data_IF_119997302884
#
_entry.id   IF_119997302884
#
_cell.length_a   1.000
_cell.length_b   1.000
_cell.length_c   1.000
_cell.angle_alpha   90.00
_cell.angle_beta   90.00
_cell.angle_gamma   90.00
#
_symmetry.space_group_name_H-M   'P 1'
#
loop_
_entity.id
_entity.type
_entity.pdbx_description
1 polymer ?
#
# COMPACT_ATOMS: atom_id res chain seq x y z
N UNK A 1 6.24 -4.83 -16.98
CA UNK A 1 5.02 -4.03 -18.12
C UNK A 1 5.07 -2.75 -18.32
N UNK A 2 5.39 -2.04 -19.35
CA UNK A 2 5.37 -0.85 -20.09
C UNK A 2 4.35 -0.56 -20.26
N UNK A 3 4.23 0.33 -20.73
CA UNK A 3 3.11 1.39 -21.45
C UNK A 3 3.85 2.48 -22.09
N UNK A 4 3.16 2.41 -23.46
CA UNK A 4 3.80 4.15 -24.18
C UNK A 4 3.25 4.99 -23.95
N UNK A 5 2.47 5.37 -23.10
CA UNK A 5 2.25 6.54 -22.43
C UNK A 5 2.48 7.14 -21.03
N UNK A 6 2.54 5.80 -20.17
CA UNK A 6 3.22 5.97 -19.00
C UNK A 6 4.35 5.22 -18.58
N UNK A 7 5.01 4.45 -19.59
CA UNK A 7 5.99 3.82 -19.10
C UNK A 7 6.16 3.03 -17.97
N UNK A 8 7.19 2.23 -17.41
CA UNK A 8 6.74 1.43 -16.13
C UNK A 8 5.95 1.49 -15.33
N UNK A 9 4.67 0.27 -15.39
CA UNK A 9 3.65 0.10 -14.75
C UNK A 9 4.17 0.00 -13.50
N UNK A 10 5.32 -0.90 -13.20
CA UNK A 10 5.42 -1.54 -12.07
C UNK A 10 6.21 -0.64 -11.04
N UNK A 11 6.65 0.70 -12.06
CA UNK A 11 7.60 1.79 -11.11
C UNK A 11 6.26 2.33 -10.38
N UNK A 12 5.36 2.85 -11.11
CA UNK A 12 4.03 3.38 -10.53
C UNK A 12 3.18 2.76 -9.27
N UNK A 13 3.06 1.34 -9.64
CA UNK A 13 2.41 0.24 -8.45
C UNK A 13 3.02 0.01 -7.55
N UNK A 14 4.79 0.67 -7.28
CA UNK A 14 5.37 0.22 -6.12
C UNK A 14 4.82 1.46 -5.23
N UNK A 15 4.21 2.21 -5.25
CA UNK A 15 3.99 3.35 -4.38
C UNK A 15 3.08 2.70 -3.75
N UNK A 16 2.23 1.96 -3.93
CA UNK A 16 1.20 1.41 -3.11
C UNK A 16 1.40 -0.11 -3.03
N UNK A 17 2.08 -0.87 -3.37
CA UNK A 17 2.70 -2.06 -3.14
C UNK A 17 1.90 -3.03 -4.09
N UNK A 18 1.22 -2.67 -5.52
CA UNK A 18 0.52 -2.95 -6.47
C UNK A 18 -0.76 -2.97 -5.86
N UNK A 19 -1.46 -2.00 -5.20
CA UNK A 19 -2.81 -2.07 -4.87
C UNK A 19 -3.33 -0.75 -5.58
N UNK A 20 -4.68 -1.34 -5.36
CA UNK A 20 -5.63 -0.11 -5.91
C UNK A 20 -5.52 1.47 -4.89
N UNK A 21 -5.16 2.36 -5.59
CA UNK A 21 -5.00 3.50 -4.53
C UNK A 21 -6.49 4.12 -4.39
N UNK A 22 -7.18 3.64 -4.54
CA UNK A 22 -8.75 3.96 -4.50
C UNK A 22 -9.39 3.00 -3.16
N UNK A 23 -9.45 2.18 -3.45
CA UNK A 23 -10.18 0.81 -2.50
C UNK A 23 -8.90 -0.31 -1.95
N UNK A 24 -7.97 -0.15 -2.16
CA UNK A 24 -7.18 -0.63 -1.58
C UNK A 24 -6.75 -2.30 -1.89
N UNK A 25 -7.53 -2.49 -2.53
CA UNK A 25 -7.52 -4.14 -2.85
C UNK A 25 -6.36 -4.56 -3.53
N UNK A 26 -5.67 -5.68 -4.29
CA UNK A 26 -4.36 -6.20 -4.92
C UNK A 26 -4.64 -5.66 -6.36
N UNK A 27 -3.81 -5.61 -7.31
CA UNK A 27 -3.74 -5.49 -8.42
C UNK A 27 -2.92 -5.90 -9.46
N UNK A 28 -3.48 -6.54 -10.23
CA UNK A 28 -2.76 -7.57 -11.25
C UNK A 28 -2.18 -6.87 -12.05
N UNK A 29 -1.19 -6.44 -12.68
CA UNK A 29 -0.70 -5.53 -13.38
C UNK A 29 -0.27 -5.66 -14.79
N UNK A 30 -0.39 -7.18 -14.87
CA UNK A 30 -0.80 -8.21 -15.99
C UNK A 30 -1.96 -8.23 -16.88
N UNK A 31 -3.32 -7.53 -16.18
CA UNK A 31 -4.40 -6.86 -16.79
C UNK A 31 -4.44 -5.55 -17.21
N UNK A 32 -3.44 -4.72 -17.37
CA UNK A 32 -3.28 -3.52 -17.79
C UNK A 32 -4.17 -3.24 -19.14
N UNK A 33 -5.22 -2.66 -19.13
CA UNK A 33 -5.29 -1.89 -20.72
C UNK A 33 -6.44 -3.13 -21.16
N UNK A 34 -7.18 -4.16 -20.39
CA UNK A 34 -7.48 -5.54 -20.91
C UNK A 34 -9.27 -5.22 -20.14
N UNK A 35 -10.10 -3.94 -20.19
CA UNK A 35 -11.29 -4.54 -19.50
C UNK A 35 -12.42 -5.08 -20.69
N UNK A 36 -11.87 -5.20 -22.02
CA UNK A 36 -12.99 -6.17 -22.35
C UNK A 36 -12.84 -7.82 -21.70
N UNK A 37 -11.76 -8.07 -21.19
CA UNK A 37 -11.43 -9.33 -20.61
C UNK A 37 -11.83 -9.56 -19.72
N UNK A 38 -11.52 -8.83 -18.65
CA UNK A 38 -11.68 -8.49 -16.75
C UNK A 38 -12.50 -7.36 -16.67
N UNK A 39 -13.40 -6.72 -17.63
CA UNK A 39 -14.09 -5.59 -16.85
C UNK A 39 -13.61 -4.72 -16.79
N UNK A 40 -14.22 -4.41 -14.72
CA UNK A 40 -13.98 -3.48 -14.03
C UNK A 40 -12.28 -3.82 -12.83
N UNK A 41 -12.09 -4.91 -12.94
CA UNK A 41 -10.99 -5.06 -11.99
C UNK A 41 -9.28 -5.29 -13.44
N UNK A 42 -9.75 -4.94 -14.49
CA UNK A 42 -8.69 -4.46 -15.11
C UNK A 42 -8.06 -3.11 -14.90
N UNK A 43 -6.58 -3.60 -14.56
CA UNK A 43 -5.59 -2.19 -14.31
C UNK A 43 -5.62 -1.11 -15.50
N UNK A 44 -6.05 0.05 -14.04
CA UNK A 44 -5.53 1.41 -15.38
C UNK A 44 -4.59 2.61 -14.17
N UNK A 45 -4.32 3.13 -15.24
CA UNK A 45 -3.99 4.36 -14.55
C UNK A 45 -4.70 5.85 -14.39
N UNK A 46 -4.61 6.29 -13.50
CA UNK A 46 -5.66 7.17 -12.78
C UNK A 46 -4.53 8.83 -12.02
N UNK A 47 -5.33 9.54 -12.56
CA UNK A 47 -4.04 11.03 -12.87
C UNK A 47 -5.31 11.55 -11.09
N UNK A 48 -4.16 11.58 -10.34
CA UNK A 48 -3.93 12.12 -9.36
C UNK A 48 -5.04 13.64 -9.20
N UNK A 49 -4.53 14.68 -9.49
CA UNK A 49 -4.62 15.63 -10.43
C UNK A 49 -5.41 15.52 -11.59
N UNK A 50 -7.35 15.36 -12.07
CA UNK A 50 -7.42 14.98 -13.23
C UNK A 50 -7.18 15.82 -14.43
N UNK A 51 -6.89 15.00 -15.69
CA UNK A 51 -6.39 15.47 -16.74
C UNK A 51 -7.62 16.78 -16.93
N UNK A 52 -8.92 16.54 -16.92
CA UNK A 52 -10.09 17.65 -17.10
C UNK A 52 -9.50 19.04 -16.59
N UNK A 53 -9.01 18.79 -15.37
CA UNK A 53 -8.30 20.05 -14.14
C UNK A 53 -6.67 20.56 -14.57
N UNK A 54 -6.08 20.01 -15.96
CA UNK A 54 -4.70 19.75 -16.18
C UNK A 54 -3.72 19.13 -15.27
N UNK A 55 -4.57 17.86 -14.80
CA UNK A 55 -2.88 16.83 -14.60
C UNK A 55 -2.55 16.62 -15.61
N UNK A 56 -1.19 16.21 -15.68
CA UNK A 56 -0.09 15.50 -16.44
C UNK A 56 0.48 14.41 -16.63
N UNK A 57 1.17 13.80 -17.43
CA UNK A 57 1.30 12.55 -17.87
C UNK A 57 2.23 12.48 -16.45
N UNK A 58 3.32 13.33 -15.58
CA UNK A 58 4.53 13.22 -14.98
C UNK A 58 4.17 11.99 -13.67
N UNK A 59 5.12 10.78 -13.33
CA UNK A 59 5.25 10.17 -12.62
C UNK A 59 4.77 10.60 -11.08
N UNK A 60 4.31 11.64 -10.65
CA UNK A 60 4.24 12.18 -9.36
C UNK A 60 2.44 12.07 -9.18
N UNK A 61 1.89 12.35 -10.36
CA UNK A 61 0.91 12.49 -10.86
C UNK A 61 -0.45 11.07 -11.21
N UNK A 62 0.93 10.50 -11.04
CA UNK A 62 -0.03 8.69 -11.89
C UNK A 62 0.60 7.41 -10.74
N UNK A 63 -1.27 7.06 -10.40
CA UNK A 63 -1.10 5.79 -9.70
C UNK A 63 -1.67 5.19 -10.34
N UNK A 64 -2.22 3.72 -9.64
CA UNK A 64 -2.75 2.25 -10.44
C UNK A 64 -3.99 2.47 -10.17
N UNK A 65 -5.07 2.04 -10.41
CA UNK A 65 -6.51 1.85 -9.74
C UNK A 65 -7.06 0.90 -11.08
N UNK A 66 -8.28 0.07 -10.55
CA UNK A 66 -9.13 -0.72 -11.11
C UNK A 66 -10.05 0.14 -12.06
N UNK A 67 -10.60 -0.32 -12.99
CA UNK A 67 -10.87 0.19 -14.39
C UNK A 67 -12.31 0.78 -13.42
N UNK A 68 -12.88 -0.02 -12.50
CA UNK A 68 -14.45 0.42 -12.23
C UNK A 68 -14.03 1.41 -11.09
N UNK A 69 -12.77 1.53 -10.64
CA UNK A 69 -12.62 2.18 -9.24
C UNK A 69 -12.70 3.80 -10.07
N UNK A 70 -11.66 3.61 -11.30
CA UNK A 70 -11.36 4.92 -11.66
C UNK A 70 -12.44 5.67 -13.08
N UNK A 71 -13.22 4.69 -13.37
CA UNK A 71 -14.15 4.97 -13.99
C UNK A 71 -15.39 5.66 -13.12
N UNK A 72 -15.57 5.20 -11.54
CA UNK A 72 -16.31 5.60 -11.05
C UNK A 72 -15.90 6.75 -10.14
N UNK A 73 -14.47 7.46 -10.26
CA UNK A 73 -14.18 8.16 -9.20
C UNK A 73 -14.58 9.22 -10.57
N UNK A 74 -13.92 9.14 -11.61
CA UNK A 74 -14.07 10.29 -12.83
C UNK A 74 -13.50 11.35 -12.18
N UNK A 75 -13.89 13.24 -11.78
CA UNK A 75 -13.15 14.31 -11.84
C UNK A 75 -13.03 14.30 -10.31
N UNK A 76 -13.98 13.61 -9.11
CA UNK A 76 -13.71 13.54 -7.72
C UNK A 76 -12.20 13.63 -7.50
N UNK A 77 -12.20 14.60 -6.14
CA UNK A 77 -10.68 14.77 -5.69
C UNK A 77 -10.31 13.20 -5.06
N UNK A 78 -8.75 13.19 -5.00
CA UNK A 78 -8.95 11.65 -4.56
C UNK A 78 -8.54 11.43 -3.04
N UNK A 79 -9.06 12.26 -2.31
CA UNK A 79 -8.96 12.01 -0.59
C UNK A 79 -10.41 11.76 -0.74
N UNK A 80 -11.25 12.13 -1.07
CA UNK A 80 -12.80 12.24 -1.33
C UNK A 80 -12.98 10.66 -1.49
N UNK A 81 -12.95 9.93 -3.04
CA UNK A 81 -12.81 9.35 -3.37
C UNK A 81 -12.41 7.46 -3.06
N UNK A 82 -10.95 7.86 -2.02
CA UNK A 82 -10.73 6.78 -1.42
C UNK A 82 -11.38 7.14 0.11
N UNK A 83 -12.31 8.14 1.00
CA UNK A 83 -13.00 7.61 1.82
C UNK A 83 -14.47 6.95 0.88
N UNK A 84 -14.89 6.82 0.32
CA UNK A 84 -15.89 6.51 -0.62
C UNK A 84 -15.59 5.11 -1.13
N UNK A 85 -14.08 4.57 -2.09
CA UNK A 85 -13.77 3.09 -2.06
C UNK A 85 -12.98 2.24 -1.17
N UNK A 86 -12.62 3.24 -0.40
CA UNK A 86 -11.38 2.63 0.36
C UNK A 86 -11.52 2.43 2.26
N UNK A 87 -12.44 3.37 2.45
CA UNK A 87 -13.14 3.98 4.04
C UNK A 87 -11.87 4.48 4.60
N UNK A 88 -10.72 5.22 4.02
CA UNK A 88 -9.70 6.06 4.40
C UNK A 88 -9.28 7.13 3.49
N UNK A 89 -8.64 8.63 3.78
CA UNK A 89 -8.31 9.45 2.64
C UNK A 89 -7.10 9.10 2.12
N UNK A 90 -6.38 8.04 3.06
CA UNK A 90 -4.82 7.93 2.70
C UNK A 90 -4.71 7.01 1.92
N UNK A 91 -3.14 6.93 0.95
CA UNK A 91 -3.27 5.99 -0.23
C UNK A 91 -2.92 4.74 0.62
N UNK A 92 -3.02 3.75 0.31
CA UNK A 92 -2.45 2.24 0.26
C UNK A 92 -0.73 2.21 0.12
N UNK A 93 -0.27 1.95 1.70
CA UNK A 93 1.14 2.02 2.00
C UNK A 93 1.41 1.26 1.17
N UNK A 94 3.29 1.33 0.61
CA UNK A 94 3.94 0.70 -0.45
C UNK A 94 4.28 -0.55 0.93
N UNK A 95 4.79 -1.64 -0.19
CA UNK A 95 4.95 -3.04 0.48
C UNK A 95 6.09 -3.00 1.79
N UNK A 96 7.44 -2.11 0.91
CA UNK A 96 8.54 -1.24 2.26
C UNK A 96 8.26 -0.71 3.33
N UNK A 97 7.45 0.48 3.68
CA UNK A 97 6.71 1.13 4.43
C UNK A 97 5.08 -0.11 4.89
N UNK A 98 4.68 -0.89 4.30
CA UNK A 98 4.07 -1.81 5.76
C UNK A 98 5.16 -2.83 6.26
N UNK A 99 6.30 -3.26 6.01
CA UNK A 99 7.08 -4.35 6.58
C UNK A 99 7.56 -3.07 7.71
N UNK A 100 8.48 -1.99 7.25
CA UNK A 100 8.88 -1.26 8.65
C UNK A 100 7.42 -0.98 9.90
N UNK A 101 6.29 -0.89 9.11
CA UNK A 101 5.12 0.06 9.95
C UNK A 101 5.06 -1.68 10.89
N UNK A 102 5.04 -2.65 10.60
CA UNK A 102 4.82 -3.72 11.07
C UNK A 102 5.91 -4.13 12.22
N UNK A 103 6.72 -4.25 11.81
CA UNK A 103 8.14 -3.95 12.48
C UNK A 103 8.61 -3.08 13.90
N UNK A 104 8.29 -1.67 13.76
CA UNK A 104 8.11 -0.77 14.82
C UNK A 104 6.64 -1.13 15.69
N UNK A 105 5.97 -1.51 15.37
CA UNK A 105 4.56 -2.06 15.77
C UNK A 105 4.59 -3.06 17.02
N UNK A 106 5.07 -4.03 15.79
CA UNK A 106 6.28 -5.22 16.83
C UNK A 106 6.69 -4.76 18.41
N UNK A 107 7.84 -4.15 17.32
CA UNK A 107 9.22 -3.82 18.83
C UNK A 107 8.35 -3.05 19.56
N UNK A 108 7.12 -1.89 19.69
CA UNK A 108 6.97 -1.31 20.54
C UNK A 108 6.04 -2.03 21.60
N UNK A 109 5.51 -2.87 20.79
CA UNK A 109 4.43 -4.00 21.15
C UNK A 109 5.02 -5.13 22.47
N UNK A 110 6.06 -5.34 21.84
CA UNK A 110 7.24 -6.32 22.74
C UNK A 110 7.76 -5.38 23.46
N UNK A 111 8.20 -4.60 23.82
CA UNK A 111 8.77 -3.27 24.46
C UNK A 111 7.95 -3.06 25.64
N UNK A 112 6.81 -3.21 25.65
CA UNK A 112 5.02 -2.82 26.19
C UNK A 112 5.08 -4.33 27.14
N UNK A 113 4.91 -5.13 26.24
CA UNK A 113 5.24 -6.95 26.59
C UNK A 113 6.03 -7.19 27.59
N UNK A 114 7.55 -7.15 27.50
CA UNK A 114 8.66 -7.04 28.29
C UNK A 114 9.05 -5.80 29.24
N UNK A 115 8.25 -5.00 29.19
CA UNK A 115 8.79 -3.87 30.52
C UNK A 115 8.09 -4.33 31.95
N UNK A 116 9.51 -4.66 32.56
CA UNK A 116 9.31 -5.48 33.50
C UNK A 116 9.27 -3.61 34.61
N UNK A 117 8.27 -3.50 35.54
CA UNK A 117 8.12 -2.47 36.52
C UNK A 117 8.53 -3.10 37.89
N UNK A 118 10.42 -2.46 38.01
CA UNK A 118 11.11 -2.81 39.43
C UNK A 118 10.95 -1.77 39.98
N UNK A 119 9.80 -0.93 41.28
CA UNK A 119 9.99 0.06 41.80
C UNK A 119 9.49 1.04 40.85
N UNK A 120 10.23 2.75 41.07
CA UNK A 120 9.96 3.81 40.19
C UNK A 120 10.58 3.46 39.08
N UNK A 121 11.05 2.48 38.57
CA UNK A 121 12.02 2.78 37.27
C UNK A 121 10.86 1.36 36.32
N UNK A 122 10.90 1.65 35.12
CA UNK A 122 10.81 1.00 33.72
C UNK A 122 12.43 0.60 33.52
N UNK A 123 12.52 -1.00 33.61
CA UNK A 123 13.40 -1.42 32.96
C UNK A 123 12.85 -1.98 31.76
N UNK A 124 13.56 -2.17 30.26
CA UNK A 124 13.35 -2.26 29.57
C UNK A 124 14.43 -3.55 29.07
N UNK A 125 13.60 -5.15 28.99
CA UNK A 125 14.43 -6.04 28.50
C UNK A 125 14.82 -6.22 27.12
N UNK A 126 15.86 -5.43 27.07
CA UNK A 126 16.48 -5.97 25.75
C UNK A 126 16.71 -7.24 24.63
N UNK A 127 16.71 -8.20 26.04
CA UNK A 127 17.74 -9.46 25.11
C UNK A 127 15.84 -10.11 25.33
N UNK A 128 14.99 -9.87 25.57
CA UNK A 128 13.89 -10.19 25.87
C UNK A 128 13.29 -10.06 24.51
N UNK A 129 13.14 -8.89 24.28
CA UNK A 129 12.39 -7.70 23.03
C UNK A 129 13.15 -8.57 21.72
N UNK A 130 14.66 -8.28 21.83
CA UNK A 130 15.36 -9.04 20.28
C UNK A 130 15.30 -10.23 19.77
N UNK A 131 15.23 -10.90 20.77
CA UNK A 131 14.57 -12.86 20.18
C UNK A 131 13.24 -13.23 19.92
N UNK A 132 12.00 -12.12 20.45
CA UNK A 132 10.67 -12.44 19.49
C UNK A 132 11.07 -11.38 18.54
N UNK A 133 11.62 -9.92 18.44
CA UNK A 133 11.47 -8.99 17.16
C UNK A 133 11.88 -9.89 16.09
N UNK A 134 13.21 -11.22 16.15
CA UNK A 134 13.59 -11.58 15.04
C UNK A 134 13.13 -12.51 14.60
N UNK A 135 12.27 -13.47 15.92
CA UNK A 135 11.31 -14.46 15.78
C UNK A 135 10.31 -14.10 14.58
N UNK A 136 9.79 -13.24 15.15
CA UNK A 136 8.13 -12.74 14.40
C UNK A 136 8.56 -12.25 13.14
N UNK A 137 9.49 -11.45 12.74
CA UNK A 137 10.07 -11.06 11.51
C UNK A 137 10.06 -11.97 10.35
N UNK A 138 11.09 -13.23 11.07
CA UNK A 138 11.00 -14.70 9.89
C UNK A 138 10.08 -15.15 9.80
N UNK A 139 9.34 -15.62 10.92
CA UNK A 139 7.86 -15.93 10.70
C UNK A 139 6.76 -15.04 9.83
N UNK A 140 6.59 -13.77 9.61
CA UNK A 140 5.97 -13.01 8.85
C UNK A 140 6.87 -13.15 7.01
N UNK A 141 7.78 -13.29 7.25
CA UNK A 141 8.35 -13.42 5.93
C UNK A 141 8.34 -14.77 5.40
N UNK A 142 8.00 -15.75 5.96
CA UNK A 142 8.02 -17.61 5.61
C UNK A 142 6.80 -17.09 5.34
N UNK A 143 5.84 -16.83 5.75
CA UNK A 143 4.24 -16.77 5.53
C UNK A 143 3.64 -16.07 4.13
N UNK A 144 4.77 -15.03 4.24
CA UNK A 144 4.66 -14.41 2.59
C UNK A 144 5.55 -14.72 1.83
N UNK A 145 6.18 -15.65 1.62
CA UNK A 145 6.93 -16.70 0.49
C UNK A 145 6.39 -17.57 0.44
N UNK A 146 5.27 -18.22 0.87
CA UNK A 146 4.64 -19.33 0.52
C UNK A 146 3.30 -19.20 -0.23
N UNK A 147 2.38 -17.62 -0.72
CA UNK A 147 1.35 -17.25 -1.26
C UNK A 147 1.85 -16.75 -2.55
#
# INVERSE_FOLDING_TARGET
>A
MISNRYGCLHKIGRRTGHRCHLCGERLHVELYGRPGMFGEDTVTVDHLTPQAFGGDDEPENLMLAHAGCNSSRGVLPVEEARVLFGGDGDAPWSTGARSVALGVGAGVGAGLLFAEREGDQIKFNTKAALGWGFGVSLLSWALSAEG
#
